data_IF_013856329526
#
_entry.id   IF_013856329526
#
_cell.length_a   1.000
_cell.length_b   1.000
_cell.length_c   1.000
_cell.angle_alpha   90.00
_cell.angle_beta   90.00
_cell.angle_gamma   90.00
#
_symmetry.space_group_name_H-M   'P 1'
#
loop_
_entity.id
_entity.type
_entity.pdbx_description
1 polymer ?
#
# COMPACT_ATOMS: atom_id res chain seq x y z
N UNK A 1 -12.81 -16.04 11.25
CA UNK A 1 -12.54 -15.14 10.75
C UNK A 1 -11.64 -13.63 10.60
N UNK A 2 -10.77 -13.74 10.03
CA UNK A 2 -9.54 -12.08 10.13
C UNK A 2 -10.43 -11.03 8.79
N UNK A 3 -10.55 -10.28 8.80
CA UNK A 3 -10.25 -9.03 7.71
C UNK A 3 -9.68 -8.01 7.77
N UNK A 4 -8.93 -7.98 6.54
CA UNK A 4 -7.81 -6.71 6.99
C UNK A 4 -8.25 -5.87 5.57
N UNK A 5 -8.17 -4.67 5.49
CA UNK A 5 -8.45 -3.73 4.94
C UNK A 5 -7.83 -2.40 4.75
N UNK A 6 -7.29 -2.29 3.92
CA UNK A 6 -6.35 -0.99 3.82
C UNK A 6 -7.14 0.06 2.52
N UNK A 7 -7.61 0.96 3.35
CA UNK A 7 -8.32 2.47 2.65
C UNK A 7 -7.46 3.54 1.99
N UNK A 8 -6.94 3.54 0.93
CA UNK A 8 -5.85 4.75 0.69
C UNK A 8 -7.07 5.58 -0.12
N UNK A 9 -6.23 7.02 -0.84
CA UNK A 9 -6.75 8.22 -1.43
C UNK A 9 -7.96 7.70 -2.68
N UNK A 10 -7.55 6.66 -3.53
CA UNK A 10 -8.10 5.96 -4.77
C UNK A 10 -8.90 5.13 -4.44
N UNK A 11 -8.65 4.11 -3.96
CA UNK A 11 -9.32 2.51 -3.67
C UNK A 11 -9.13 2.21 -2.68
N UNK A 12 -9.92 1.50 -2.17
CA UNK A 12 -9.82 0.16 -0.78
C UNK A 12 -9.64 -1.31 -1.14
N UNK A 13 -8.64 -1.71 -0.89
CA UNK A 13 -8.59 -3.02 -1.24
C UNK A 13 -8.64 -3.80 0.40
N UNK A 14 -9.24 -4.92 0.14
CA UNK A 14 -9.71 -6.23 1.22
C UNK A 14 -8.85 -7.83 1.23
N UNK A 15 -8.37 -8.31 2.25
CA UNK A 15 -7.88 -9.57 2.02
C UNK A 15 -9.14 -10.52 3.28
N UNK A 16 -9.39 -11.29 3.31
CA UNK A 16 -9.91 -12.11 4.31
C UNK A 16 -8.96 -13.38 4.84
N UNK A 17 -8.66 -13.88 6.13
CA UNK A 17 -7.93 -14.78 6.16
C UNK A 17 -8.03 -15.42 7.61
N UNK A 18 -7.37 -16.14 8.04
CA UNK A 18 -7.50 -16.44 9.44
C UNK A 18 -5.75 -17.13 9.89
N UNK A 19 -5.57 -17.82 10.68
CA UNK A 19 -4.07 -17.74 12.03
C UNK A 19 -3.58 -18.73 10.72
N UNK A 20 -4.24 -19.55 10.39
CA UNK A 20 -3.49 -20.86 9.71
C UNK A 20 -3.07 -20.62 7.99
N UNK A 21 -3.85 -19.29 7.50
CA UNK A 21 -3.54 -19.47 6.33
C UNK A 21 -2.91 -18.62 6.50
N UNK A 22 -2.64 -17.93 7.14
CA UNK A 22 -1.62 -16.28 7.33
C UNK A 22 -1.52 -15.26 6.26
N UNK A 23 -0.73 -15.20 5.67
CA UNK A 23 -0.52 -14.26 4.30
C UNK A 23 -1.46 -14.36 3.40
N UNK A 24 -1.66 -15.97 2.93
CA UNK A 24 -2.23 -16.56 2.04
C UNK A 24 -4.09 -16.62 2.12
N UNK A 25 -4.48 -15.29 1.38
CA UNK A 25 -5.68 -15.08 1.41
C UNK A 25 -6.92 -15.74 0.83
N UNK A 26 -7.70 -16.16 2.16
CA UNK A 26 -8.83 -17.10 1.32
C UNK A 26 -9.91 -16.22 0.15
N UNK A 27 -9.84 -15.24 0.37
CA UNK A 27 -10.62 -14.00 -0.13
C UNK A 27 -10.34 -13.00 -0.27
N UNK A 28 -9.90 -12.25 -1.34
CA UNK A 28 -9.52 -10.97 -1.65
C UNK A 28 -10.48 -9.65 -2.43
N UNK A 29 -10.16 -8.46 -2.76
CA UNK A 29 -10.86 -8.16 -3.69
C UNK A 29 -10.58 -6.19 -3.26
N UNK A 30 -11.27 -5.20 -4.14
CA UNK A 30 -11.35 -4.06 -4.32
C UNK A 30 -12.31 -3.76 -4.09
N UNK A 31 -12.79 -2.50 -3.56
CA UNK A 31 -13.83 -1.37 -3.24
C UNK A 31 -13.76 -0.03 -3.52
N UNK A 32 -15.06 0.04 -4.62
CA UNK A 32 -14.20 1.63 -4.92
C UNK A 32 -14.62 2.47 -3.85
N UNK A 33 -14.01 3.79 -3.34
CA UNK A 33 -14.48 4.64 -2.49
C UNK A 33 -14.98 5.50 -3.39
N UNK A 34 -14.83 6.14 -4.45
CA UNK A 34 -15.95 7.73 -4.53
C UNK A 34 -16.80 7.21 -4.23
N UNK A 35 -17.36 8.65 -3.53
CA UNK A 35 -18.21 8.76 -2.86
C UNK A 35 -18.47 8.43 -1.34
N UNK A 36 -17.49 7.34 -0.78
CA UNK A 36 -18.03 6.67 0.36
C UNK A 36 -19.40 6.06 0.93
N UNK A 37 -19.98 5.77 -0.25
CA UNK A 37 -21.71 5.88 -0.54
C UNK A 37 -22.31 4.37 0.38
N UNK A 38 -22.63 4.92 1.75
CA UNK A 38 -22.99 4.55 2.85
C UNK A 38 -23.62 2.58 2.74
N UNK A 39 -24.51 3.04 1.48
CA UNK A 39 -25.48 1.78 1.16
C UNK A 39 -24.36 0.77 0.15
N UNK A 40 -23.71 1.48 -0.60
CA UNK A 40 -22.77 0.64 -1.31
C UNK A 40 -21.81 -0.28 -0.36
N UNK A 41 -21.17 0.17 0.70
CA UNK A 41 -20.50 -0.64 1.97
C UNK A 41 -20.89 -1.57 2.48
N UNK A 42 -22.30 -1.03 2.92
CA UNK A 42 -23.41 -1.73 3.56
C UNK A 42 -23.06 -3.24 2.64
N UNK A 43 -23.45 -2.80 1.49
CA UNK A 43 -24.04 -4.00 0.83
C UNK A 43 -22.47 -4.99 0.07
N UNK A 44 -21.43 -4.51 0.43
CA UNK A 44 -20.23 -5.07 0.13
C UNK A 44 -19.70 -5.81 1.09
N UNK A 45 -20.19 -5.18 2.38
CA UNK A 45 -19.80 -6.11 3.69
C UNK A 45 -20.70 -7.08 4.01
N UNK A 46 -21.96 -6.62 3.57
CA UNK A 46 -23.35 -7.74 4.10
C UNK A 46 -22.62 -9.10 3.32
N UNK A 47 -22.41 -8.81 1.54
CA UNK A 47 -22.27 -9.97 0.81
C UNK A 47 -20.70 -10.70 1.25
N UNK A 48 -19.77 -10.25 1.37
CA UNK A 48 -19.24 -10.79 2.30
C UNK A 48 -19.26 -11.46 3.59
N UNK A 49 -20.09 -11.17 4.59
CA UNK A 49 -20.27 -11.93 5.21
C UNK A 49 -21.18 -13.39 5.25
N UNK A 50 -22.30 -12.91 4.23
CA UNK A 50 -23.23 -14.03 3.89
C UNK A 50 -22.32 -15.01 2.98
N UNK A 51 -21.23 -14.32 2.24
CA UNK A 51 -20.29 -15.84 1.44
C UNK A 51 -19.66 -16.34 2.24
N UNK A 52 -19.34 -15.97 4.12
CA UNK A 52 -18.26 -16.65 4.57
C UNK A 52 -19.28 -17.23 5.22
N UNK A 53 -20.40 -17.04 6.34
CA UNK A 53 -21.36 -17.65 6.94
C UNK A 53 -21.84 -18.97 5.22
N UNK A 54 -21.95 -18.71 4.72
CA UNK A 54 -22.20 -19.75 3.19
C UNK A 54 -21.65 -20.93 2.78
N UNK A 55 -20.61 -19.93 2.56
CA UNK A 55 -19.39 -20.96 1.67
C UNK A 55 -18.45 -21.72 2.94
N UNK A 56 -18.21 -20.86 4.10
CA UNK A 56 -16.91 -21.32 4.50
C UNK A 56 -18.02 -21.67 6.01
N UNK A 57 -19.09 -21.29 6.17
CA UNK A 57 -19.51 -21.81 7.84
C UNK A 57 -18.63 -21.35 9.03
N UNK A 58 -18.52 -20.36 8.78
CA UNK A 58 -17.80 -19.37 9.88
C UNK A 58 -18.23 -18.20 9.85
N UNK A 59 -17.51 -17.26 11.01
CA UNK A 59 -17.57 -15.58 11.14
C UNK A 59 -16.89 -15.01 10.59
N UNK A 60 -16.95 -13.30 10.82
CA UNK A 60 -15.66 -12.58 10.66
C UNK A 60 -15.51 -12.13 12.20
N UNK A 61 -14.86 -12.07 12.86
CA UNK A 61 -14.55 -12.01 14.17
C UNK A 61 -13.79 -10.77 14.35
N UNK A 62 -12.79 -10.33 13.71
CA UNK A 62 -11.77 -10.04 13.75
C UNK A 62 -11.45 -8.91 12.20
N UNK A 63 -11.07 -7.77 12.58
CA UNK A 63 -11.34 -6.49 11.34
C UNK A 63 -10.25 -5.58 11.73
N UNK A 64 -8.97 -5.65 10.76
CA UNK A 64 -8.09 -4.51 10.83
C UNK A 64 -7.96 -3.72 10.50
N UNK A 65 -8.11 -2.62 10.09
CA UNK A 65 -7.83 -1.23 9.12
C UNK A 65 -7.08 -0.49 9.24
N UNK A 66 -6.14 -0.34 7.74
CA UNK A 66 -5.43 0.69 7.45
C UNK A 66 -6.36 2.03 6.72
N UNK A 67 -5.84 3.49 7.14
CA UNK A 67 -7.05 4.00 6.62
C UNK A 67 -6.01 5.36 6.58
N UNK A 68 -5.73 5.70 5.56
CA UNK A 68 -4.84 7.31 5.16
C UNK A 68 -6.12 7.80 4.21
N UNK A 69 -7.28 8.10 4.34
CA UNK A 69 -8.17 8.83 4.03
C UNK A 69 -8.96 9.80 5.51
N UNK A 70 -9.47 10.88 4.85
CA UNK A 70 -9.88 11.56 6.06
C UNK A 70 -10.49 11.08 6.99
N UNK A 71 -10.58 11.96 8.22
CA UNK A 71 -10.96 11.24 9.51
C UNK A 71 -12.78 11.01 9.44
N UNK A 72 -12.96 11.34 8.61
CA UNK A 72 -14.81 11.48 8.21
C UNK A 72 -14.92 10.16 7.72
N UNK A 73 -14.39 9.78 7.05
CA UNK A 73 -13.76 8.54 5.99
C UNK A 73 -13.97 7.42 7.19
N UNK A 74 -12.82 7.39 8.44
CA UNK A 74 -12.17 6.73 9.43
C UNK A 74 -13.46 6.53 10.23
N UNK A 75 -14.33 7.31 10.79
CA UNK A 75 -15.53 7.11 11.93
C UNK A 75 -16.88 6.11 10.76
N UNK A 76 -17.25 6.83 9.54
CA UNK A 76 -18.33 6.24 8.43
C UNK A 76 -18.06 4.74 8.56
N UNK A 77 -16.84 4.05 8.38
CA UNK A 77 -15.77 2.74 8.38
C UNK A 77 -16.42 1.54 9.39
N UNK A 78 -15.90 2.88 10.27
CA UNK A 78 -16.36 2.09 11.86
C UNK A 78 -17.56 1.42 12.30
N UNK A 79 -18.35 2.53 11.90
CA UNK A 79 -19.84 2.39 12.47
C UNK A 79 -20.55 0.92 11.63
N UNK A 80 -20.32 1.33 10.18
CA UNK A 80 -20.55 0.36 9.50
C UNK A 80 -19.94 -1.41 9.40
N UNK A 81 -18.64 -1.19 9.95
CA UNK A 81 -18.66 -2.59 10.20
C UNK A 81 -19.11 -2.86 11.65
N UNK A 82 -19.27 -2.58 12.72
CA UNK A 82 -19.98 -2.73 13.41
C UNK A 82 -21.06 -2.99 13.62
N UNK A 83 -22.09 -2.15 12.40
CA UNK A 83 -23.69 -2.68 11.79
C UNK A 83 -23.35 -3.96 11.49
N UNK A 84 -22.98 -3.85 11.02
CA UNK A 84 -22.93 -5.30 9.68
C UNK A 84 -22.19 -6.19 10.25
N UNK A 85 -21.18 -5.89 10.97
CA UNK A 85 -20.73 -7.26 11.39
C UNK A 85 -20.79 -8.06 12.76
N UNK A 86 -21.25 -6.43 13.68
CA UNK A 86 -21.16 -7.22 15.01
C UNK A 86 -19.66 -6.90 15.04
N UNK A 87 -18.64 -6.70 14.69
CA UNK A 87 -17.44 -6.44 15.23
C UNK A 87 -16.96 -4.86 15.55
N UNK A 88 -15.78 -4.70 16.88
CA UNK A 88 -15.54 -3.79 16.55
C UNK A 88 -14.07 -3.74 16.10
N UNK A 89 -13.91 -2.99 14.55
CA UNK A 89 -12.23 -2.71 13.94
C UNK A 89 -11.36 -2.01 14.97
N UNK A 90 -10.28 -2.80 14.53
CA UNK A 90 -8.98 -2.09 15.23
C UNK A 90 -8.33 -1.03 13.93
N UNK A 91 -7.67 -0.16 14.59
CA UNK A 91 -7.06 0.49 13.46
C UNK A 91 -5.43 0.75 13.79
N UNK A 92 -4.76 0.27 13.34
CA UNK A 92 -3.25 0.05 13.88
C UNK A 92 -2.71 1.87 13.30
N UNK A 93 -1.84 1.55 14.19
CA UNK A 93 -0.70 3.18 13.71
C UNK A 93 0.89 3.07 13.67
N UNK A 94 0.97 4.04 13.36
CA UNK A 94 2.57 3.82 12.88
C UNK A 94 3.46 3.58 14.52
N UNK A 95 4.31 2.54 14.73
CA UNK A 95 4.53 2.38 16.27
C UNK A 95 5.92 3.00 16.34
N UNK A 96 6.51 3.28 18.01
CA UNK A 96 8.21 3.47 17.74
C UNK A 96 9.08 2.43 17.48
N UNK A 97 8.77 1.23 17.37
CA UNK A 97 9.04 -0.15 17.23
C UNK A 97 8.28 -1.44 16.82
N UNK A 98 8.79 -1.82 15.99
CA UNK A 98 8.12 -3.17 15.95
C UNK A 98 9.07 -4.62 15.69
N UNK A 99 8.95 -6.20 16.55
CA UNK A 99 9.61 -6.96 16.20
C UNK A 99 8.87 -7.73 15.33
N UNK A 100 9.46 -8.26 14.51
CA UNK A 100 9.06 -9.77 13.79
C UNK A 100 8.97 -10.76 14.86
N UNK A 101 8.03 -12.08 13.80
CA UNK A 101 7.95 -12.96 14.24
C UNK A 101 9.73 -13.70 14.19
N UNK A 102 10.22 -13.41 13.53
CA UNK A 102 12.23 -14.10 13.06
C UNK A 102 12.90 -13.21 13.97
N UNK A 103 12.70 -11.94 14.62
CA UNK A 103 13.18 -11.12 15.75
C UNK A 103 13.83 -9.91 15.54
N UNK A 104 14.09 -10.06 13.71
CA UNK A 104 14.27 -8.58 13.58
C UNK A 104 13.54 -7.72 13.88
N UNK A 105 13.97 -6.62 14.24
CA UNK A 105 13.83 -4.99 14.26
C UNK A 105 13.44 -4.06 13.25
N UNK A 106 12.25 -2.87 13.57
CA UNK A 106 12.30 -2.18 13.03
C UNK A 106 11.67 -0.84 14.03
N UNK A 107 12.48 -0.32 13.75
CA UNK A 107 12.78 1.04 14.30
C UNK A 107 12.26 2.29 13.45
N UNK A 108 11.54 2.87 13.93
CA UNK A 108 10.78 4.67 13.45
C UNK A 108 11.49 5.59 13.78
N UNK A 109 11.91 6.13 12.24
CA UNK A 109 12.96 7.53 12.79
C UNK A 109 12.12 8.75 12.75
N UNK A 110 10.71 8.34 12.56
CA UNK A 110 9.82 9.69 13.37
C UNK A 110 10.45 10.17 15.01
N UNK A 111 10.21 11.32 14.90
CA UNK A 111 10.32 11.81 16.60
C UNK A 111 8.93 11.69 17.12
N UNK A 112 7.82 11.51 16.33
CA UNK A 112 6.39 11.15 16.87
C UNK A 112 5.89 9.84 15.91
N UNK A 113 5.75 8.90 16.27
CA UNK A 113 6.14 7.69 15.42
C UNK A 113 4.66 7.51 14.83
N UNK A 114 3.43 8.41 15.39
CA UNK A 114 2.05 8.60 14.48
C UNK A 114 2.25 9.28 13.35
N UNK A 115 2.98 10.12 13.09
CA UNK A 115 3.30 11.19 12.01
C UNK A 115 3.66 10.56 11.06
N UNK A 116 4.11 9.13 11.07
CA UNK A 116 4.57 8.41 9.69
C UNK A 116 2.85 7.62 9.41
N UNK A 117 2.94 7.54 8.15
CA UNK A 117 1.68 7.16 7.24
C UNK A 117 1.37 6.13 7.95
N UNK A 118 0.50 5.05 8.18
CA UNK A 118 0.54 3.58 8.80
C UNK A 118 0.23 2.77 7.50
N UNK A 119 -0.01 3.11 6.15
CA UNK A 119 0.44 2.08 4.97
C UNK A 119 1.71 2.15 4.72
N UNK A 120 2.80 3.31 4.78
CA UNK A 120 3.88 3.28 4.79
C UNK A 120 4.58 2.58 6.41
N UNK A 121 4.41 2.89 7.42
CA UNK A 121 4.85 1.45 8.68
C UNK A 121 4.33 0.27 8.40
N UNK A 122 3.42 -0.12 7.72
CA UNK A 122 2.45 -1.43 7.51
C UNK A 122 3.32 -2.14 6.63
N UNK A 123 3.96 -1.40 5.46
CA UNK A 123 4.51 -1.71 4.29
C UNK A 123 5.61 -2.21 4.58
N UNK A 124 6.55 -1.14 6.09
CA UNK A 124 7.66 -1.93 6.80
C UNK A 124 7.41 -3.08 7.02
N UNK A 125 6.59 -2.75 7.75
CA UNK A 125 6.55 -4.13 9.26
C UNK A 125 6.29 -5.26 8.05
N UNK A 126 5.51 -5.16 7.10
CA UNK A 126 5.93 -6.72 5.97
C UNK A 126 6.90 -7.16 5.49
N UNK A 127 7.43 -5.44 4.79
CA UNK A 127 8.79 -5.70 4.17
C UNK A 127 10.26 -6.76 5.55
N UNK A 128 9.70 -6.36 6.73
CA UNK A 128 10.75 -6.49 8.00
C UNK A 128 10.26 -8.15 8.17
N UNK A 129 9.44 -8.92 8.19
CA UNK A 129 9.07 -10.36 7.58
C UNK A 129 8.96 -10.68 6.94
N UNK A 130 9.56 -10.86 5.32
CA UNK A 130 9.75 -10.68 4.28
C UNK A 130 11.23 -10.99 3.70
N UNK A 131 12.06 -9.79 4.42
CA UNK A 131 13.50 -9.69 3.50
C UNK A 131 14.29 -9.38 5.36
N UNK A 132 15.69 -9.56 4.43
CA UNK A 132 16.47 -9.19 5.79
C UNK A 132 17.34 -7.89 5.48
N UNK A 133 17.19 -7.02 6.37
CA UNK A 133 18.04 -5.50 6.44
C UNK A 133 19.32 -5.68 5.79
N UNK A 134 19.97 -4.84 4.90
CA UNK A 134 18.96 -3.36 4.53
C UNK A 134 18.10 -3.49 3.37
N UNK A 135 17.43 -3.07 3.28
CA UNK A 135 16.37 -2.70 2.44
C UNK A 135 15.20 -1.70 2.25
N UNK A 136 15.13 -1.44 1.01
CA UNK A 136 13.87 -0.13 0.39
C UNK A 136 12.73 -1.27 0.40
N UNK A 137 11.39 0.27 0.59
CA UNK A 137 10.42 -0.32 0.18
C UNK A 137 9.94 0.69 -0.64
N UNK A 138 9.30 0.45 -1.78
CA UNK A 138 8.51 1.71 -2.42
C UNK A 138 6.99 1.14 -3.05
N UNK A 139 6.10 1.79 -2.38
CA UNK A 139 4.69 2.00 -2.84
C UNK A 139 4.37 2.70 -4.10
N UNK A 140 3.95 2.23 -5.35
CA UNK A 140 3.80 3.11 -6.12
C UNK A 140 2.06 2.92 -6.47
N UNK A 141 1.46 4.11 -5.70
CA UNK A 141 0.42 4.29 -6.26
C UNK A 141 -0.05 5.62 -6.42
N UNK A 142 -1.17 6.28 -5.28
CA UNK A 142 -1.48 7.91 -5.92
C UNK A 142 -0.67 8.41 -5.74
N UNK A 143 0.41 7.84 -4.13
CA UNK A 143 1.68 8.67 -4.46
C UNK A 143 2.50 8.07 -5.09
N UNK A 144 3.61 7.84 -4.83
CA UNK A 144 5.03 7.04 -4.98
C UNK A 144 5.74 7.00 -3.73
N UNK A 145 5.81 6.36 -2.43
CA UNK A 145 6.53 6.50 -1.57
C UNK A 145 7.73 5.67 -1.63
N UNK A 146 8.87 6.20 -0.85
CA UNK A 146 10.19 5.29 -0.84
C UNK A 146 10.53 5.78 0.75
N UNK A 147 10.76 3.96 1.46
CA UNK A 147 11.24 4.08 2.35
C UNK A 147 12.49 3.28 3.13
N UNK A 148 13.31 3.34 3.45
CA UNK A 148 14.96 2.39 3.72
C UNK A 148 14.79 2.45 5.02
N UNK A 149 15.15 1.06 5.08
CA UNK A 149 15.23 0.38 6.75
C UNK A 149 16.95 0.04 6.49
N UNK A 150 17.97 0.30 7.27
CA UNK A 150 19.02 0.18 7.28
C UNK A 150 19.45 -1.29 8.36
N UNK A 151 21.06 -1.60 8.14
CA UNK A 151 21.20 -2.98 9.02
C UNK A 151 20.85 -3.13 10.06
N UNK A 152 20.36 -2.41 11.00
CA UNK A 152 20.01 -2.74 12.36
C UNK A 152 18.45 -2.45 12.34
N UNK A 153 17.68 -2.91 11.53
CA UNK A 153 16.31 -2.13 11.48
C UNK A 153 15.96 -0.75 11.45
N UNK A 154 16.67 -0.14 11.60
CA UNK A 154 16.82 1.84 11.66
C UNK A 154 15.88 2.20 10.45
N UNK A 155 14.57 2.29 10.35
CA UNK A 155 13.88 3.12 9.71
C UNK A 155 14.72 4.71 8.85
N UNK A 156 15.78 4.69 7.77
CA UNK A 156 16.77 5.91 7.81
C UNK A 156 16.11 7.13 7.37
N UNK A 157 14.54 7.11 6.44
CA UNK A 157 13.74 7.69 6.54
C UNK A 157 13.62 7.70 4.77
N UNK A 158 12.55 8.30 4.18
CA UNK A 158 12.15 8.33 2.87
C UNK A 158 11.59 9.24 2.27
N UNK A 159 11.07 9.31 1.23
CA UNK A 159 10.00 10.17 0.54
C UNK A 159 8.93 9.80 -0.26
N UNK A 160 8.45 11.48 -0.61
CA UNK A 160 7.00 11.38 -1.10
C UNK A 160 6.66 11.59 -2.18
N UNK A 161 6.37 11.44 -3.49
CA UNK A 161 6.04 12.35 -4.63
C UNK A 161 4.88 11.57 -5.43
N UNK A 162 4.40 12.82 -5.69
CA UNK A 162 3.27 11.81 -6.97
C UNK A 162 3.41 10.98 -7.82
N UNK A 163 2.44 10.16 -7.63
CA UNK A 163 2.42 9.09 -8.85
C UNK A 163 2.01 9.28 -9.95
N UNK A 164 1.84 8.70 -11.06
CA UNK A 164 1.74 9.36 -12.47
C UNK A 164 0.76 9.61 -12.78
N UNK A 165 -0.50 9.44 -12.37
CA UNK A 165 -2.08 9.99 -12.40
C UNK A 165 -1.86 11.01 -11.54
N UNK A 166 -1.70 11.29 -10.60
CA UNK A 166 -1.61 12.59 -9.66
C UNK A 166 -0.22 13.83 -10.89
N UNK A 167 0.26 13.01 -11.37
CA UNK A 167 1.34 14.03 -12.05
C UNK A 167 0.55 14.78 -12.86
N UNK A 168 0.19 13.88 -13.61
CA UNK A 168 -0.99 13.98 -15.01
C UNK A 168 -1.93 15.22 -14.78
N UNK A 169 -3.00 14.64 -13.70
CA UNK A 169 -4.14 15.40 -13.27
C UNK A 169 -4.02 17.15 -12.50
N UNK A 170 -2.34 16.56 -12.08
CA UNK A 170 -2.15 18.16 -11.64
C UNK A 170 -2.01 19.33 -12.61
N UNK A 171 -1.60 18.79 -13.52
CA UNK A 171 -0.79 19.40 -14.88
C UNK A 171 -2.14 19.37 -15.49
N UNK A 172 -2.98 18.65 -15.81
CA UNK A 172 -4.14 18.73 -17.09
C UNK A 172 -5.15 19.98 -16.07
N UNK A 173 -5.01 19.94 -15.15
CA UNK A 173 -5.99 20.66 -13.36
C UNK A 173 -5.40 22.14 -13.75
N UNK A 174 -4.21 22.69 -13.59
CA UNK A 174 -4.04 24.25 -13.81
C UNK A 174 -3.24 24.74 -14.90
N UNK A 175 -3.24 23.93 -15.95
CA UNK A 175 -2.61 24.42 -17.04
C UNK A 175 -3.84 24.21 -18.45
N UNK A 176 -5.00 25.48 -18.97
CA UNK A 176 -6.05 25.30 -19.39
C UNK A 176 -5.44 24.72 -20.83
N UNK A 177 -4.14 25.38 -21.65
CA UNK A 177 -4.14 25.06 -22.78
C UNK A 177 -3.53 23.32 -23.37
N UNK A 178 -2.97 23.14 -22.11
CA UNK A 178 -2.75 21.56 -22.39
C UNK A 178 -3.82 20.37 -22.07
N UNK A 179 -4.88 21.16 -21.27
CA UNK A 179 -6.07 20.15 -21.10
C UNK A 179 -6.89 20.65 -22.71
N UNK A 180 -6.44 21.54 -22.91
CA UNK A 180 -7.41 21.49 -24.46
C UNK A 180 -6.88 20.85 -25.27
N UNK A 181 -5.57 21.31 -25.21
CA UNK A 181 -4.71 20.65 -26.51
C UNK A 181 -4.68 18.48 -26.37
N UNK A 182 -5.07 18.19 -25.29
CA UNK A 182 -4.74 17.03 -24.71
C UNK A 182 -6.31 16.12 -25.09
N UNK A 183 -7.20 16.74 -25.22
CA UNK A 183 -8.81 16.32 -25.33
C UNK A 183 -8.96 16.88 -26.96
N UNK A 184 -8.67 17.45 -27.65
CA UNK A 184 -8.33 17.48 -28.92
C UNK A 184 -7.58 16.93 -30.54
N UNK A 185 -6.84 15.92 -29.87
CA UNK A 185 -6.10 15.14 -30.88
C UNK A 185 -5.55 13.76 -30.27
N UNK A 186 -6.51 12.82 -29.91
CA UNK A 186 -6.07 11.63 -28.99
C UNK A 186 -5.72 10.72 -29.70
N UNK A 187 -6.07 10.21 -30.91
CA UNK A 187 -5.59 9.50 -31.87
C UNK A 187 -4.28 9.53 -32.53
N UNK A 188 -3.59 10.10 -32.61
CA UNK A 188 -1.89 10.25 -32.87
C UNK A 188 -1.42 9.07 -32.14
N UNK A 189 -1.56 7.54 -32.85
CA UNK A 189 -0.22 6.71 -32.30
C UNK A 189 1.07 7.47 -32.42
N UNK A 190 2.15 7.58 -31.79
CA UNK A 190 3.02 8.06 -32.18
C UNK A 190 4.08 6.49 -32.44
N UNK A 191 4.92 6.51 -33.60
CA UNK A 191 5.58 4.94 -33.72
C UNK A 191 6.65 4.10 -32.35
N UNK A 192 7.05 5.25 -31.56
CA UNK A 192 8.20 5.07 -30.29
C UNK A 192 7.55 5.09 -28.95
N UNK A 193 8.08 4.22 -28.14
CA UNK A 193 7.22 4.31 -26.72
C UNK A 193 7.43 4.91 -25.70
N UNK A 194 8.40 6.22 -26.44
CA UNK A 194 9.08 7.29 -25.39
C UNK A 194 8.71 8.46 -25.92
N UNK A 195 8.41 8.73 -27.06
CA UNK A 195 8.00 9.85 -27.84
C UNK A 195 7.13 10.50 -27.92
N UNK A 196 6.42 11.40 -27.64
CA UNK A 196 4.93 11.46 -28.36
C UNK A 196 5.18 12.87 -29.36
N UNK A 197 3.43 12.42 -30.12
CA UNK A 197 3.40 13.72 -30.89
C UNK A 197 2.42 14.11 -30.92
N UNK A 198 0.92 13.60 -29.54
CA UNK A 198 0.37 14.45 -29.23
C UNK A 198 0.54 14.95 -27.62
N UNK A 199 -0.11 16.09 -27.19
CA UNK A 199 -0.36 16.26 -26.34
C UNK A 199 -0.93 15.55 -24.60
N UNK A 200 -1.78 14.66 -25.22
CA UNK A 200 -2.42 13.70 -23.86
C UNK A 200 -0.99 12.62 -23.54
N UNK A 201 -0.56 12.04 -24.85
CA UNK A 201 0.63 11.40 -25.03
C UNK A 201 2.04 11.81 -24.21
N UNK A 202 2.07 13.00 -24.43
CA UNK A 202 3.20 13.68 -23.77
C UNK A 202 3.30 14.17 -21.97
N UNK A 203 2.14 13.86 -21.60
CA UNK A 203 1.99 14.12 -20.59
C UNK A 203 1.92 13.02 -19.69
N UNK A 204 0.98 11.53 -20.18
CA UNK A 204 1.26 10.46 -20.06
C UNK A 204 2.65 9.51 -20.34
N UNK A 205 3.70 9.65 -20.99
CA UNK A 205 4.57 9.46 -21.17
C UNK A 205 6.16 10.28 -20.56
N UNK A 206 5.59 11.58 -20.10
CA UNK A 206 6.74 12.56 -19.05
C UNK A 206 6.30 11.53 -17.67
N UNK A 207 5.33 11.89 -17.64
CA UNK A 207 4.41 10.95 -15.94
C UNK A 207 5.35 9.73 -15.72
N UNK A 208 5.60 8.95 -16.69
CA UNK A 208 6.11 7.72 -16.85
C UNK A 208 7.95 7.65 -16.52
N UNK A 209 8.23 8.71 -17.56
CA UNK A 209 9.54 8.82 -17.47
C UNK A 209 10.31 9.17 -16.12
N UNK A 210 9.53 10.11 -15.93
CA UNK A 210 9.71 11.03 -14.38
C UNK A 210 9.54 9.82 -13.14
N UNK A 211 8.58 8.88 -13.40
CA UNK A 211 8.69 7.89 -11.93
C UNK A 211 9.91 6.96 -12.64
N UNK A 212 9.77 6.30 -13.68
CA UNK A 212 11.37 5.59 -13.92
C UNK A 212 12.44 6.35 -13.76
N UNK A 213 12.62 7.05 -14.15
CA UNK A 213 14.03 8.40 -14.12
C UNK A 213 14.32 8.98 -12.02
N UNK A 214 13.03 8.92 -11.68
CA UNK A 214 13.49 9.03 -10.21
C UNK A 214 13.53 7.69 -9.40
N UNK A 215 13.14 6.47 -9.99
CA UNK A 215 13.31 5.30 -9.28
C UNK A 215 14.49 4.72 -9.69
N UNK A 216 15.15 4.72 -10.59
CA UNK A 216 16.22 4.19 -11.26
C UNK A 216 17.94 5.60 -10.29
N UNK A 217 17.42 6.79 -10.33
CA UNK A 217 18.48 7.56 -9.99
C UNK A 217 18.46 7.34 -8.27
N UNK A 218 17.32 6.89 -7.88
CA UNK A 218 17.35 6.65 -6.07
C UNK A 218 17.52 5.72 -5.83
N UNK A 219 17.39 4.71 -6.37
CA UNK A 219 17.89 3.59 -6.01
C UNK A 219 19.40 3.27 -6.37
N UNK A 220 19.86 3.72 -7.55
CA UNK A 220 21.47 3.52 -8.03
C UNK A 220 22.06 4.76 -6.61
N UNK A 221 21.41 5.86 -6.05
CA UNK A 221 22.22 6.61 -5.47
C UNK A 221 22.19 5.78 -3.85
N UNK A 222 20.94 5.05 -3.56
CA UNK A 222 21.05 3.95 -2.66
C UNK A 222 21.98 3.21 -2.81
N UNK A 223 22.20 1.89 -3.51
CA UNK A 223 23.11 1.19 -4.14
C UNK A 223 24.88 1.90 -3.70
N UNK A 224 24.78 3.16 -4.30
CA UNK A 224 26.41 3.79 -3.95
C UNK A 224 26.39 3.83 -2.40
N UNK A 225 25.84 4.10 -1.88
CA UNK A 225 25.93 4.20 0.20
C UNK A 225 25.84 2.63 0.67
N UNK A 226 25.07 2.21 0.42
CA UNK A 226 24.74 0.74 1.20
C UNK A 226 24.59 -0.31 0.25
N UNK A 227 24.70 -1.41 0.69
CA UNK A 227 24.42 -2.62 -0.27
C UNK A 227 22.92 -2.98 0.46
N UNK A 228 22.06 -2.80 -0.25
CA UNK A 228 20.86 -3.64 -0.37
C UNK A 228 20.90 -4.80 -0.60
N UNK A 229 19.88 -5.47 0.33
CA UNK A 229 19.62 -6.71 0.15
C UNK A 229 18.19 -6.73 -1.20
N UNK A 230 17.45 -6.16 -0.84
CA UNK A 230 16.12 -6.36 -1.72
C UNK A 230 15.86 -5.00 -1.93
N UNK A 231 14.81 -4.69 -2.63
CA UNK A 231 14.05 -3.46 -3.04
C UNK A 231 12.74 -3.99 -2.82
N UNK A 232 11.80 -3.67 -1.74
CA UNK A 232 10.40 -4.10 -1.67
C UNK A 232 9.07 -3.43 -3.10
N UNK A 233 8.98 -3.41 -3.93
CA UNK A 233 7.72 -2.88 -4.29
C UNK A 233 6.26 -2.62 -4.37
N UNK A 234 5.51 -2.46 -4.27
CA UNK A 234 3.98 -2.40 -4.01
C UNK A 234 3.31 -1.23 -4.67
N UNK A 235 2.12 -1.09 -5.05
CA UNK A 235 1.13 -0.43 -5.40
C UNK A 235 0.29 -0.99 -6.69
N UNK A 236 -0.08 0.11 -7.55
CA UNK A 236 -1.09 -0.14 -8.53
C UNK A 236 -0.35 -0.23 -9.85
N UNK A 237 0.70 1.05 -9.74
CA UNK A 237 1.34 1.19 -10.61
C UNK A 237 2.84 0.26 -10.55
N UNK A 238 2.99 -0.14 -9.33
CA UNK A 238 4.66 -0.97 -9.26
C UNK A 238 5.12 -1.84 -10.36
N UNK A 239 3.76 -2.91 -10.58
CA UNK A 239 4.11 -4.00 -11.54
C UNK A 239 4.74 -3.81 -13.04
N UNK A 240 3.79 -2.33 -13.66
CA UNK A 240 4.05 -1.67 -14.58
C UNK A 240 5.68 -1.12 -14.34
N UNK A 241 6.03 -0.74 -13.55
CA UNK A 241 7.28 0.05 -13.51
C UNK A 241 8.12 -0.79 -12.84
N UNK A 242 7.95 -2.19 -12.50
CA UNK A 242 9.05 -2.87 -12.56
C UNK A 242 9.64 -3.46 -13.76
N UNK A 243 8.59 -3.69 -14.56
CA UNK A 243 8.76 -4.19 -16.08
C UNK A 243 9.75 -2.90 -16.62
N UNK A 244 10.07 -1.70 -16.14
CA UNK A 244 10.27 -0.54 -17.26
C UNK A 244 11.98 -0.21 -16.37
N UNK A 245 12.26 -0.62 -14.84
CA UNK A 245 13.67 -0.63 -14.57
C UNK A 245 14.71 -1.27 -15.23
N UNK A 246 16.11 -0.64 -14.95
CA UNK A 246 17.32 -1.57 -15.69
C UNK A 246 17.46 -2.66 -15.21
N UNK A 247 18.13 -3.39 -16.12
CA UNK A 247 18.44 -5.11 -15.75
C UNK A 247 19.30 -4.78 -14.29
N UNK A 248 19.64 -4.21 -14.16
CA UNK A 248 20.90 -4.15 -13.13
C UNK A 248 20.32 -4.04 -11.77
N UNK A 249 19.21 -3.42 -12.07
CA UNK A 249 18.43 -2.93 -10.62
C UNK A 249 17.52 -4.30 -10.27
N UNK A 250 16.09 -4.79 -11.27
CA UNK A 250 15.44 -5.64 -11.45
C UNK A 250 16.03 -6.63 -10.64
N UNK A 251 17.16 -7.50 -10.36
CA UNK A 251 17.76 -8.30 -9.35
C UNK A 251 17.46 -7.88 -8.00
N UNK A 252 17.22 -7.06 -7.76
CA UNK A 252 17.19 -6.26 -5.89
C UNK A 252 15.55 -6.43 -6.20
N UNK A 253 14.62 -6.46 -7.13
CA UNK A 253 13.21 -6.40 -7.23
C UNK A 253 12.32 -7.12 -6.63
N UNK A 254 11.56 -7.30 -5.94
CA UNK A 254 10.70 -7.97 -4.79
C UNK A 254 9.54 -7.56 -5.33
N UNK A 255 8.21 -7.43 -6.20
CA UNK A 255 7.37 -6.88 -6.60
C UNK A 255 6.24 -7.77 -5.16
N UNK A 256 5.66 -7.11 -4.38
CA UNK A 256 4.42 -7.75 -3.59
C UNK A 256 2.93 -6.86 -3.51
N UNK A 257 2.42 -7.54 -3.94
CA UNK A 257 1.19 -7.07 -4.37
C UNK A 257 0.09 -6.39 -3.16
N UNK A 258 0.50 -7.10 -2.19
CA UNK A 258 -0.67 -7.19 -1.20
C UNK A 258 -0.06 -6.26 0.27
N UNK A 259 1.26 -5.69 0.03
CA UNK A 259 2.56 -5.28 0.67
C UNK A 259 1.63 -5.12 2.18
N UNK A 260 0.57 -3.64 2.48
CA UNK A 260 0.14 -3.22 3.44
C UNK A 260 -0.74 -3.76 4.01
N UNK A 261 -1.49 -4.91 3.08
CA UNK A 261 -2.28 -6.24 4.06
C UNK A 261 -1.61 -7.34 4.96
N UNK A 262 -0.53 -7.80 4.04
CA UNK A 262 0.17 -8.40 4.95
C UNK A 262 1.02 -7.81 5.85
N UNK A 263 1.05 -6.35 5.98
CA UNK A 263 1.34 -5.91 7.17
C UNK A 263 0.31 -5.66 8.19
N UNK A 264 -0.71 -5.06 7.76
CA UNK A 264 -1.48 -5.55 8.91
C UNK A 264 -1.74 -6.64 9.61
N UNK A 265 -1.90 -8.03 8.75
CA UNK A 265 -1.92 -9.62 9.48
C UNK A 265 -0.62 -9.39 10.20
N UNK A 266 1.21 -9.18 9.66
CA UNK A 266 1.62 -9.31 10.62
C UNK A 266 1.72 -8.66 11.95
N UNK A 267 1.30 -7.22 11.97
CA UNK A 267 1.14 -6.71 13.19
C UNK A 267 -0.01 -6.89 14.14
N UNK A 268 -1.43 -7.41 13.22
CA UNK A 268 -2.59 -8.74 13.93
C UNK A 268 -1.55 -9.30 14.73
N UNK A 269 -0.31 -10.39 14.31
CA UNK A 269 -0.36 -11.16 15.12
C UNK A 269 0.81 -10.89 15.93
N UNK A 270 1.78 -9.65 16.04
CA UNK A 270 2.43 -9.57 17.26
C UNK A 270 1.66 -8.76 18.21
N UNK A 271 0.96 -7.76 17.89
CA UNK A 271 0.13 -6.95 18.99
C UNK A 271 -1.08 -7.67 19.23
N UNK A 272 -2.07 -8.41 19.38
CA UNK A 272 -3.11 -8.60 19.91
C UNK A 272 -2.81 -10.17 19.67
N UNK A 273 -2.46 -10.91 19.13
CA UNK A 273 -2.83 -12.10 19.47
C UNK A 273 -1.49 -12.47 20.60
N UNK A 274 -0.67 -12.40 20.87
CA UNK A 274 1.14 -12.31 22.11
C UNK A 274 -0.25 -11.98 22.79
N UNK A 275 -0.17 -10.43 23.29
CA UNK A 275 -1.07 -9.66 24.26
C UNK A 275 -2.47 -10.65 24.70
N UNK A 276 -3.50 -11.49 24.10
CA UNK A 276 -4.50 -12.58 24.65
C UNK A 276 -3.43 -13.34 25.25
N UNK A 277 -2.39 -14.38 24.44
CA UNK A 277 -1.88 -15.28 25.23
C UNK A 277 -0.65 -15.03 26.50
N UNK A 278 -0.36 -13.37 26.37
CA UNK A 278 -0.22 -13.26 27.87
C UNK A 278 -0.87 -13.51 28.38
N UNK A 279 -1.96 -12.88 28.61
CA UNK A 279 -3.12 -12.44 29.44
C UNK A 279 -3.77 -13.68 29.64
N UNK A 280 -3.85 -14.54 29.21
CA UNK A 280 -4.62 -16.14 29.35
C UNK A 280 -3.68 -17.22 30.46
N UNK A 281 -2.26 -16.46 30.33
CA UNK A 281 -1.23 -17.03 31.07
C UNK A 281 -0.72 -16.72 32.51
N UNK A 282 -1.95 -15.56 32.62
CA UNK A 282 -1.33 -14.65 33.94
C UNK A 282 -2.40 -14.94 34.90
#
# INVERSE_FOLDING_TARGET
MILLIDVGNTRSKWALTDNTRGINWLLSGYWDIQSFNQKLWSAQLNELKHSVERDHKDSIDTVLISCVAGEDTRGVLNNHIKETLGVSPELPQADAEYQSQRGAKLVNSYKVAAALGVDRWLAMVAATELSIPPFAVIDAGTAITLDVVGDNGEHLGGHIIPGQKLMQSSLLKDTGRIAWSAQHNPDSKSDNDWLATNTQQAVEFGALQASVGYLESVIDKLHHHMSLNSIIMTGGDAEQLCGLLNRSIKKYVKYQKDLVLQGLFYWYRTNLLKKTADKANS
#
